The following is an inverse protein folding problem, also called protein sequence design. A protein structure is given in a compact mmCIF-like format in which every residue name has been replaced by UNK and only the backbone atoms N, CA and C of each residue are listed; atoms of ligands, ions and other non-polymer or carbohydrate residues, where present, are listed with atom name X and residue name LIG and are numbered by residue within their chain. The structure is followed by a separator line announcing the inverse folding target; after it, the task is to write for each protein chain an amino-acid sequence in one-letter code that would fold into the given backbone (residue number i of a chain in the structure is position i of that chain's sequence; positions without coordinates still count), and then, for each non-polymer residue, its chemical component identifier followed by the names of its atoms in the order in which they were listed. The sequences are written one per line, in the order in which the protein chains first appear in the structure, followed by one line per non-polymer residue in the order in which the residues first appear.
data_IF_276684672563
#
_entry.id   IF_276684672563
#
_cell.length_a   1.000
_cell.length_b   1.000
_cell.length_c   1.000
_cell.angle_alpha   90.00
_cell.angle_beta   90.00
_cell.angle_gamma   90.00
#
_symmetry.space_group_name_H-M   'P 1'
#
loop_
_entity.id
_entity.type
_entity.pdbx_description
1 polymer ?
#
# COMPACT_ATOMS: atom_id res chain seq x y z
N UNK A 1 3.62 -34.63 -28.89
CA UNK A 1 3.93 -33.23 -28.10
C UNK A 1 3.20 -32.33 -28.03
N UNK A 2 3.47 -31.47 -27.21
CA UNK A 2 2.33 -30.45 -26.95
C UNK A 2 1.96 -29.13 -27.40
N UNK A 3 1.06 -28.56 -28.12
CA UNK A 3 0.34 -28.02 -29.08
C UNK A 3 0.41 -26.58 -29.03
N UNK A 4 1.25 -26.26 -28.06
CA UNK A 4 1.62 -24.47 -27.44
C UNK A 4 2.84 -24.34 -27.64
N UNK A 5 3.25 -23.07 -28.25
CA UNK A 5 4.51 -22.33 -27.64
C UNK A 5 4.31 -21.52 -26.61
N UNK A 6 5.32 -21.68 -25.77
CA UNK A 6 5.88 -20.57 -24.45
C UNK A 6 6.43 -19.59 -24.90
N UNK A 7 5.98 -18.46 -24.53
CA UNK A 7 7.25 -17.36 -24.29
C UNK A 7 7.48 -17.11 -22.92
N UNK A 8 9.07 -16.47 -22.48
CA UNK A 8 9.23 -15.88 -22.07
C UNK A 8 9.62 -14.76 -21.96
N UNK A 9 8.69 -13.53 -21.29
CA UNK A 9 8.65 -12.10 -21.11
C UNK A 9 9.58 -11.26 -20.13
N UNK A 10 10.71 -10.28 -20.07
CA UNK A 10 10.98 -9.38 -19.39
C UNK A 10 10.77 -8.38 -19.65
N UNK A 11 10.04 -7.86 -18.03
CA UNK A 11 9.57 -6.36 -18.77
C UNK A 11 10.14 -5.73 -17.30
N UNK A 12 10.27 -4.41 -18.39
CA UNK A 12 10.74 -2.96 -17.21
C UNK A 12 10.14 -2.10 -17.44
N UNK A 13 9.98 -1.64 -16.12
CA UNK A 13 9.37 -0.13 -16.38
C UNK A 13 10.64 0.99 -16.72
N UNK A 14 9.91 2.28 -17.66
CA UNK A 14 10.96 3.06 -17.62
C UNK A 14 10.23 3.67 -17.22
N UNK A 15 8.77 4.30 -16.83
CA UNK A 15 8.70 5.18 -16.03
C UNK A 15 7.95 5.06 -14.62
N UNK A 16 7.88 5.40 -13.88
CA UNK A 16 7.00 5.20 -12.69
C UNK A 16 5.47 4.72 -13.17
N UNK A 17 5.37 3.25 -12.69
CA UNK A 17 4.25 2.35 -12.88
C UNK A 17 3.36 2.40 -11.98
N UNK A 18 2.25 2.37 -12.11
CA UNK A 18 1.15 2.14 -10.99
C UNK A 18 0.00 1.25 -11.66
N UNK A 19 -0.60 0.44 -10.70
CA UNK A 19 -1.76 -0.33 -11.13
C UNK A 19 -2.60 -0.59 -9.75
N UNK A 20 -3.65 0.09 -9.77
CA UNK A 20 -4.42 0.01 -8.72
C UNK A 20 -4.91 -1.48 -8.26
N UNK A 21 -5.16 -1.49 -6.80
CA UNK A 21 -6.23 -2.53 -6.23
C UNK A 21 -7.43 -2.08 -5.82
N UNK A 22 -7.78 -0.37 -6.07
CA UNK A 22 -8.93 -0.75 -5.73
C UNK A 22 -8.87 0.28 -4.34
N UNK A 23 -7.89 0.56 -3.73
CA UNK A 23 -8.30 0.50 -2.15
C UNK A 23 -7.63 2.47 -2.42
N UNK A 24 -7.89 3.14 -1.27
CA UNK A 24 -7.77 4.71 -1.01
C UNK A 24 -7.11 4.33 0.47
N UNK A 25 -6.04 5.00 0.36
CA UNK A 25 -5.23 5.14 1.75
C UNK A 25 -5.45 6.52 2.39
N UNK A 26 -5.65 6.55 3.72
CA UNK A 26 -5.83 8.08 4.16
C UNK A 26 -4.54 8.76 5.03
N UNK A 27 -4.23 10.06 4.72
CA UNK A 27 -2.98 10.25 5.53
C UNK A 27 -3.91 9.78 7.27
N UNK A 28 -3.09 9.77 8.13
CA UNK A 28 -3.26 9.77 9.57
C UNK A 28 -4.31 8.75 9.85
N UNK A 29 -4.74 8.11 8.96
CA UNK A 29 -5.44 6.74 9.34
C UNK A 29 -4.78 5.62 8.83
N UNK A 30 -4.58 5.59 7.20
CA UNK A 30 -4.06 4.04 6.78
C UNK A 30 -2.19 4.16 6.66
N UNK A 31 -2.24 5.73 6.67
CA UNK A 31 -0.17 6.07 6.18
C UNK A 31 0.13 7.20 7.08
N UNK A 32 0.76 7.07 7.70
CA UNK A 32 1.89 8.24 8.24
C UNK A 32 2.74 9.12 7.58
N UNK A 33 3.09 10.09 7.77
CA UNK A 33 4.43 10.97 7.19
C UNK A 33 4.86 11.36 7.80
N UNK A 34 6.53 10.69 7.49
CA UNK A 34 7.71 10.86 8.45
C UNK A 34 8.67 11.05 8.04
N UNK A 35 9.85 12.15 8.57
CA UNK A 35 11.11 12.18 7.72
C UNK A 35 11.19 12.28 6.00
N UNK A 36 9.64 12.73 5.81
CA UNK A 36 9.57 12.91 4.38
C UNK A 36 9.75 11.17 3.52
N UNK A 37 8.58 10.33 4.35
CA UNK A 37 8.48 8.85 3.71
C UNK A 37 7.55 8.99 4.19
N UNK A 38 7.05 7.70 3.72
CA UNK A 38 5.23 7.28 3.84
C UNK A 38 5.17 6.12 4.73
N UNK A 39 4.67 5.73 5.72
CA UNK A 39 4.41 4.56 6.67
C UNK A 39 3.20 4.34 6.27
N UNK A 40 3.02 2.98 5.92
CA UNK A 40 2.18 2.16 5.71
C UNK A 40 1.59 1.62 6.90
N UNK A 41 0.59 1.78 7.89
CA UNK A 41 0.14 1.92 9.64
C UNK A 41 -0.57 0.49 9.23
N UNK A 42 0.12 -0.47 10.07
CA UNK A 42 -0.26 -1.80 10.70
C UNK A 42 -1.46 -1.85 11.55
N UNK A 43 -2.74 -2.02 10.73
CA UNK A 43 -3.84 -1.51 11.68
C UNK A 43 -3.96 -3.03 12.87
N UNK A 44 -3.38 -4.01 12.28
CA UNK A 44 -4.19 -5.17 13.43
C UNK A 44 -3.16 -4.74 14.53
N UNK A 45 -1.89 -4.93 14.20
CA UNK A 45 -0.55 -4.93 15.67
C UNK A 45 -0.67 -3.45 16.31
N UNK A 46 -1.68 -2.28 15.62
CA UNK A 46 -1.50 -1.40 16.52
C UNK A 46 -3.05 -1.64 17.29
N UNK A 47 -3.72 -2.36 16.78
CA UNK A 47 -4.77 -2.56 17.86
C UNK A 47 -4.77 -3.72 18.73
N UNK A 48 -3.72 -4.36 18.26
CA UNK A 48 -3.11 -5.76 19.33
C UNK A 48 -2.23 -4.92 20.36
N UNK A 49 -1.27 -3.64 20.38
CA UNK A 49 -0.21 -3.10 21.23
C UNK A 49 -1.19 -2.36 21.76
N UNK A 50 -2.43 -1.74 21.94
CA UNK A 50 -3.60 -1.45 22.65
C UNK A 50 -4.53 -2.32 23.41
N UNK A 51 -5.02 -3.24 23.08
CA UNK A 51 -5.73 -4.61 23.34
C UNK A 51 -5.22 -5.03 24.94
N UNK A 52 -3.91 -4.60 25.20
CA UNK A 52 -3.40 -5.04 25.98
C UNK A 52 -3.49 -4.43 27.63
N UNK A 53 -4.70 -3.73 27.00
CA UNK A 53 -5.52 -2.71 28.13
C UNK A 53 -6.95 -2.77 28.13
N UNK A 54 -7.22 -3.53 29.09
CA UNK A 54 -8.82 -3.91 29.72
C UNK A 54 -9.28 -2.52 30.26
N UNK A 55 -9.39 -1.94 29.61
CA UNK A 55 -9.85 -0.57 29.40
C UNK A 55 -10.88 0.08 29.04
N UNK A 56 -12.36 0.15 28.90
CA UNK A 56 -13.36 0.49 27.97
C UNK A 56 -13.30 1.99 27.68
N UNK A 57 -12.52 2.73 28.91
CA UNK A 57 -12.57 4.26 28.35
C UNK A 57 -11.23 4.85 27.24
N UNK A 58 -10.46 3.32 26.99
CA UNK A 58 -9.18 3.54 26.14
C UNK A 58 -9.80 3.21 24.93
N UNK A 59 -10.73 2.43 24.79
CA UNK A 59 -11.59 1.82 23.60
C UNK A 59 -12.36 2.74 22.87
N UNK A 60 -12.99 3.30 23.71
CA UNK A 60 -13.80 4.54 23.20
C UNK A 60 -12.89 5.70 22.76
N UNK A 61 -11.83 5.86 23.51
CA UNK A 61 -11.02 7.14 23.02
C UNK A 61 -10.36 6.43 21.40
N UNK A 62 -9.47 5.40 21.53
CA UNK A 62 -9.43 4.93 20.61
C UNK A 62 -10.14 4.52 19.18
N UNK A 63 -11.72 4.63 19.79
CA UNK A 63 -12.44 4.60 18.04
C UNK A 63 -12.30 6.36 17.45
N UNK A 64 -12.33 7.16 18.73
CA UNK A 64 -12.34 8.55 18.39
C UNK A 64 -11.00 9.10 17.70
N UNK A 65 -10.11 8.55 18.01
CA UNK A 65 -8.48 9.32 17.73
C UNK A 65 -8.05 8.59 16.46
N UNK A 66 -7.53 9.29 15.85
CA UNK A 66 -6.76 8.93 14.63
C UNK A 66 -4.97 7.77 14.66
N UNK A 67 -5.51 6.40 13.98
CA UNK A 67 -4.10 6.39 14.06
C UNK A 67 -2.70 6.29 14.12
N UNK A 68 -2.06 7.33 13.23
CA UNK A 68 -1.12 8.18 13.62
C UNK A 68 -0.68 8.71 14.72
N UNK A 69 -2.13 9.36 15.68
CA UNK A 69 -1.96 10.01 17.08
C UNK A 69 -1.18 9.46 17.88
N UNK A 70 -1.80 7.99 17.88
CA UNK A 70 -0.86 7.08 18.81
C UNK A 70 0.14 6.70 18.65
N UNK A 71 1.03 6.91 17.80
CA UNK A 71 2.42 6.65 17.32
C UNK A 71 3.07 7.99 17.95
N UNK A 72 4.12 6.97 18.77
CA UNK A 72 5.10 8.36 18.96
C UNK A 72 6.34 8.11 18.59
N UNK A 73 7.22 9.11 18.11
CA UNK A 73 8.26 9.77 16.98
C UNK A 73 9.33 8.13 17.02
N UNK A 74 9.67 7.76 18.26
CA UNK A 74 10.57 6.66 18.64
C UNK A 74 10.17 5.54 17.97
N UNK A 75 8.76 4.86 17.61
CA UNK A 75 8.28 4.19 17.02
C UNK A 75 8.13 3.79 16.07
N UNK A 76 8.69 5.26 15.28
CA UNK A 76 8.88 4.98 13.62
C UNK A 76 10.39 4.53 13.22
N UNK A 77 10.39 3.28 13.30
CA UNK A 77 11.58 2.43 12.59
C UNK A 77 10.92 1.38 11.29
N UNK A 78 11.69 0.64 10.63
CA UNK A 78 11.60 -0.03 9.34
C UNK A 78 10.97 -1.55 10.39
N UNK A 79 11.98 -1.92 11.14
CA UNK A 79 11.86 -2.99 12.01
C UNK A 79 10.33 -2.90 12.75
N UNK A 80 9.67 -2.21 13.00
CA UNK A 80 8.64 -1.88 13.68
C UNK A 80 7.14 -2.97 13.32
N UNK A 81 6.83 -3.55 14.37
CA UNK A 81 5.74 -4.55 13.52
C UNK A 81 4.21 -3.36 13.53
N UNK A 82 4.45 -2.45 13.96
CA UNK A 82 3.06 -1.30 13.94
C UNK A 82 3.39 -0.34 12.31
N UNK A 83 4.28 -0.92 11.37
CA UNK A 83 4.14 -0.46 9.81
C UNK A 83 3.79 -1.97 8.91
N UNK A 84 3.77 -1.62 8.29
CA UNK A 84 3.40 -2.86 7.06
C UNK A 84 5.06 -2.82 5.93
N UNK A 85 4.77 -1.26 5.66
CA UNK A 85 6.37 -0.73 4.68
C UNK A 85 6.78 0.58 4.94
N UNK A 86 7.39 1.03 4.40
CA UNK A 86 7.86 2.34 4.33
C UNK A 86 8.08 2.48 2.65
N UNK A 87 7.49 4.04 2.04
CA UNK A 87 7.77 3.99 0.72
C UNK A 87 8.46 5.31 0.95
N UNK A 88 10.14 5.43 0.36
CA UNK A 88 10.34 6.16 0.13
C UNK A 88 9.67 8.10 -0.34
N UNK A 89 9.88 9.11 0.02
CA UNK A 89 9.00 10.03 -0.49
C UNK A 89 7.70 10.49 0.68
N UNK A 90 6.66 11.42 0.44
CA UNK A 90 5.90 11.71 1.04
C UNK A 90 4.63 12.23 -0.46
N UNK A 91 3.62 11.75 -0.01
CA UNK A 91 2.54 12.50 -1.15
C UNK A 91 2.72 13.97 -1.10
N UNK A 92 2.13 14.41 -2.29
CA UNK A 92 2.42 15.96 -2.66
C UNK A 92 1.88 16.87 -1.72
N UNK A 93 0.11 16.59 -0.89
CA UNK A 93 -0.82 16.73 0.19
C UNK A 93 -0.22 15.91 1.45
N UNK A 94 -0.06 16.91 2.05
CA UNK A 94 0.30 16.60 3.90
C UNK A 94 -0.68 16.63 4.73
N UNK A 95 -1.78 17.40 4.25
CA UNK A 95 -3.24 17.69 5.06
C UNK A 95 -4.16 16.19 5.49
N UNK A 96 -4.70 16.66 6.50
CA UNK A 96 -5.63 15.05 7.37
C UNK A 96 -6.35 14.73 6.08
N UNK A 97 -6.30 13.46 6.28
CA UNK A 97 -7.10 12.71 5.20
C UNK A 97 -7.10 12.78 3.90
N UNK A 98 -5.67 13.42 3.35
CA UNK A 98 -5.19 13.30 2.03
C UNK A 98 -5.30 11.87 1.35
N UNK A 99 -5.40 11.86 -0.14
CA UNK A 99 -5.79 10.30 -0.52
C UNK A 99 -4.26 9.47 -0.99
N UNK A 100 -4.25 8.77 -0.78
CA UNK A 100 -3.21 7.57 -1.62
C UNK A 100 -3.66 6.46 -2.45
N UNK A 101 -3.47 6.38 -3.69
CA UNK A 101 -4.33 4.99 -4.16
C UNK A 101 -3.26 3.96 -4.15
N UNK A 102 -3.35 2.63 -3.26
CA UNK A 102 -2.75 1.87 -3.18
C UNK A 102 -2.48 0.76 -4.25
N UNK A 103 -0.86 0.56 -4.40
CA UNK A 103 -0.44 -0.10 -5.67
C UNK A 103 -0.87 -1.62 -4.92
N UNK A 104 -0.99 -2.26 -6.35
CA UNK A 104 -1.26 -4.02 -6.64
C UNK A 104 -0.27 -4.57 -5.90
N UNK A 105 -0.37 -5.62 -4.91
CA UNK A 105 0.04 -6.57 -3.85
C UNK A 105 -0.33 -7.96 -3.43
N UNK A 106 0.24 -8.62 -3.42
CA UNK A 106 -0.10 -9.94 -2.59
C UNK A 106 -0.34 -9.54 -1.15
N UNK A 107 -0.92 -10.88 -0.57
CA UNK A 107 -1.09 -10.71 0.64
C UNK A 107 0.29 -11.35 1.77
N UNK A 108 1.23 -10.80 1.03
CA UNK A 108 2.69 -10.13 1.43
C UNK A 108 3.24 -9.34 1.61
N UNK A 109 2.51 -8.28 1.15
CA UNK A 109 2.79 -6.35 0.71
C UNK A 109 3.66 -6.49 -0.84
N UNK A 110 3.57 -7.65 -1.33
CA UNK A 110 5.08 -7.47 -2.28
C UNK A 110 4.22 -7.04 -3.60
N UNK A 111 4.43 -5.85 -3.81
CA UNK A 111 3.89 -5.60 -5.74
C UNK A 111 3.71 -6.39 -6.64
N UNK A 112 3.33 -6.69 -7.67
CA UNK A 112 3.38 -7.76 -9.15
C UNK A 112 2.55 -7.12 -10.06
N UNK A 113 2.70 -7.45 -11.16
CA UNK A 113 2.16 -6.74 -12.50
C UNK A 113 0.94 -7.82 -12.97
N UNK A 114 -0.21 -7.77 -12.51
CA UNK A 114 -0.92 -8.75 -12.93
C UNK A 114 -0.85 -9.18 -14.19
N UNK A 115 -0.94 -10.34 -14.73
CA UNK A 115 -1.02 -11.30 -16.11
C UNK A 115 -2.27 -10.31 -16.88
N UNK A 116 -3.64 -10.19 -16.39
CA UNK A 116 -4.63 -9.35 -16.66
C UNK A 116 -3.92 -8.28 -17.36
N UNK A 117 -3.72 -7.05 -16.71
CA UNK A 117 -3.30 -5.91 -17.18
C UNK A 117 -2.00 -5.98 -18.41
N UNK A 118 -1.22 -7.09 -18.48
CA UNK A 118 -0.57 -7.18 -19.51
C UNK A 118 -1.12 -7.54 -20.46
N UNK A 119 -1.88 -8.47 -20.46
CA UNK A 119 -2.35 -8.89 -21.14
C UNK A 119 -3.85 -8.03 -22.48
N UNK A 120 -3.85 -6.76 -21.23
CA UNK A 120 -4.87 -6.13 -21.53
C UNK A 120 -3.92 -5.10 -22.80
N UNK A 121 -3.06 -4.58 -21.84
CA UNK A 121 -1.60 -3.83 -22.78
C UNK A 121 -1.42 -4.51 -24.28
N UNK A 122 -1.05 -6.26 -24.64
CA UNK A 122 -0.45 -6.54 -25.40
C UNK A 122 -2.11 -6.16 -26.54
N UNK A 123 -3.31 -7.36 -26.22
CA UNK A 123 -4.35 -6.95 -26.58
C UNK A 123 -4.92 -5.50 -27.68
N UNK A 124 -4.43 -4.52 -26.64
CA UNK A 124 -4.71 -3.07 -27.24
C UNK A 124 -3.98 -2.65 -28.71
N UNK A 125 -2.63 -3.35 -28.22
CA UNK A 125 -1.37 -3.39 -29.50
C UNK A 125 -1.67 -3.58 -30.12
N UNK A 126 -2.32 -5.17 -30.43
CA UNK A 126 -2.36 -6.02 -31.27
C UNK A 126 -4.37 -5.68 -31.83
N UNK A 127 -5.03 -5.27 -31.75
CA UNK A 127 -6.17 -4.77 -31.90
C UNK A 127 -5.96 -3.83 -32.77
N UNK A 128 -4.83 -2.63 -32.61
CA UNK A 128 -4.58 -1.41 -33.28
C UNK A 128 -3.67 -1.87 -34.29
N UNK A 129 -2.71 -2.77 -33.84
CA UNK A 129 -2.12 -3.34 -35.87
C UNK A 129 -3.06 -3.83 -36.74
N UNK A 130 -4.15 -4.71 -36.51
CA UNK A 130 -4.81 -5.26 -36.93
C UNK A 130 -6.19 -4.82 -38.00
N UNK A 131 -6.32 -3.66 -37.77
CA UNK A 131 -7.22 -2.77 -38.15
C UNK A 131 -6.38 -1.54 -38.61
#
# INVERSE_FOLDING_TARGET
MPDYALFDVTLTAITPLHIGNGNELLNEHDYAIHNNQTWRINEMALLDAVQGVDDLALAEQLARSKPQELLKPEQYSPNSSLFRYVLDGAPRSKEPGAQLNEQLKDVFDHPYIPGTTLKGAIRTALAWHLW
#
